data_IF_029033532602
#
_entry.id   IF_029033532602
#
_cell.length_a   1.000
_cell.length_b   1.000
_cell.length_c   1.000
_cell.angle_alpha   90.00
_cell.angle_beta   90.00
_cell.angle_gamma   90.00
#
_symmetry.space_group_name_H-M   'P 1'
#
loop_
_entity.id
_entity.type
_entity.pdbx_description
1 polymer ?
#
# COMPACT_ATOMS: atom_id res chain seq x y z
N UNK A 1 45.97 -35.92 -2.72
CA UNK A 1 45.47 -34.82 -2.33
C UNK A 1 45.06 -34.12 -3.33
N UNK A 2 44.85 -34.39 -4.72
CA UNK A 2 43.81 -33.43 -5.89
C UNK A 2 42.46 -34.00 -5.67
N UNK A 3 42.31 -35.48 -5.23
CA UNK A 3 40.95 -36.16 -5.44
C UNK A 3 40.45 -35.50 -4.16
N UNK A 4 40.68 -35.64 -2.29
CA UNK A 4 40.22 -35.10 -1.55
C UNK A 4 40.04 -33.58 -1.49
N UNK A 5 40.60 -32.80 -2.44
CA UNK A 5 40.29 -31.28 -2.62
C UNK A 5 39.22 -31.37 -3.54
N UNK A 6 38.95 -31.82 -4.34
CA UNK A 6 38.26 -32.43 -5.46
C UNK A 6 36.54 -32.21 -4.37
N UNK A 7 36.65 -33.59 -3.50
CA UNK A 7 35.65 -33.93 -3.01
C UNK A 7 35.58 -32.75 -1.73
N UNK A 8 36.57 -31.84 -1.52
CA UNK A 8 36.11 -31.07 0.05
C UNK A 8 35.23 -29.65 -0.66
N UNK A 9 35.52 -29.46 -2.13
CA UNK A 9 34.96 -28.10 -2.94
C UNK A 9 33.49 -28.40 -3.49
N UNK A 10 33.70 -29.78 -3.52
CA UNK A 10 32.24 -30.53 -4.16
C UNK A 10 31.04 -30.10 -3.19
N UNK A 11 31.35 -30.66 -1.92
CA UNK A 11 31.05 -30.77 -0.70
C UNK A 11 30.39 -29.09 -0.42
N UNK A 12 31.55 -28.46 -0.89
CA UNK A 12 31.26 -26.95 -0.25
C UNK A 12 30.07 -26.46 -1.32
N UNK A 13 30.67 -26.62 -2.75
CA UNK A 13 29.55 -25.99 -3.86
C UNK A 13 28.12 -26.53 -3.38
N UNK A 14 27.72 -27.64 -2.94
CA UNK A 14 26.84 -28.32 -2.55
C UNK A 14 26.19 -27.63 -1.10
N UNK A 15 26.70 -27.20 0.04
CA UNK A 15 26.43 -26.15 0.87
C UNK A 15 25.93 -25.43 0.82
N UNK A 16 26.61 -24.58 -0.65
CA UNK A 16 26.07 -23.19 -0.82
C UNK A 16 24.84 -22.80 -1.66
N UNK A 17 24.69 -24.42 -2.63
CA UNK A 17 23.22 -24.23 -3.36
C UNK A 17 22.49 -24.09 -2.39
N UNK A 18 22.23 -25.03 -1.23
CA UNK A 18 21.33 -25.82 -0.44
C UNK A 18 21.06 -24.70 0.83
N UNK A 19 22.14 -23.59 0.99
CA UNK A 19 21.71 -22.48 1.54
C UNK A 19 21.11 -21.20 0.74
N UNK A 20 21.37 -21.24 -0.48
CA UNK A 20 20.49 -19.99 -1.52
C UNK A 20 19.12 -20.48 -1.51
N UNK A 21 18.63 -21.85 -1.64
CA UNK A 21 17.22 -22.38 -1.99
C UNK A 21 16.70 -22.20 -0.86
N UNK A 22 17.29 -22.53 0.43
CA UNK A 22 16.60 -22.51 1.59
C UNK A 22 16.64 -21.09 1.91
N UNK A 23 17.34 -19.79 1.31
CA UNK A 23 17.26 -18.44 1.60
C UNK A 23 16.16 -17.87 0.72
N UNK A 24 16.15 -18.28 -0.41
CA UNK A 24 15.20 -17.91 -1.15
C UNK A 24 14.04 -18.10 -1.50
N UNK A 25 13.53 -20.02 -0.89
CA UNK A 25 12.06 -19.75 0.21
C UNK A 25 11.53 -19.24 0.90
N UNK A 26 12.66 -19.05 1.79
CA UNK A 26 12.31 -17.55 3.15
C UNK A 26 11.72 -16.54 2.53
N UNK A 27 12.63 -16.03 1.69
CA UNK A 27 12.15 -14.74 0.80
C UNK A 27 11.02 -14.74 0.44
N UNK A 28 10.63 -15.78 -0.48
CA UNK A 28 9.29 -15.78 -0.69
C UNK A 28 8.40 -16.26 -0.34
N UNK A 29 8.39 -16.52 0.81
CA UNK A 29 7.56 -16.99 2.26
C UNK A 29 7.52 -15.22 2.77
N UNK A 30 8.23 -14.57 2.61
CA UNK A 30 8.02 -13.53 2.81
C UNK A 30 7.33 -12.16 2.28
N UNK A 31 7.86 -12.07 1.25
CA UNK A 31 6.92 -11.64 0.22
C UNK A 31 5.38 -12.37 0.16
N UNK A 32 5.58 -13.52 0.35
CA UNK A 32 3.58 -13.12 0.28
C UNK A 32 2.84 -13.26 1.61
N UNK A 33 3.64 -12.96 2.58
CA UNK A 33 3.54 -12.09 4.04
C UNK A 33 3.22 -10.75 3.48
N UNK A 34 3.98 -10.24 2.63
CA UNK A 34 3.42 -8.78 2.66
C UNK A 34 2.38 -8.32 1.55
N UNK A 35 2.07 -9.41 0.79
CA UNK A 35 0.83 -9.60 -0.18
C UNK A 35 -0.12 -9.86 0.64
N UNK A 36 -0.29 -10.95 1.35
CA UNK A 36 -1.54 -11.08 2.50
C UNK A 36 -2.11 -9.99 3.69
N UNK A 37 -1.34 -9.38 3.67
CA UNK A 37 -0.70 -7.54 4.28
C UNK A 37 -1.34 -6.73 3.63
N UNK A 38 -1.22 -7.25 2.61
CA UNK A 38 -1.48 -5.71 1.68
C UNK A 38 -3.44 -5.85 1.17
N UNK A 39 -3.73 -6.80 1.00
CA UNK A 39 -4.94 -7.27 -0.04
C UNK A 39 -5.67 -6.75 1.16
N UNK A 40 -6.19 -6.69 2.54
CA UNK A 40 -7.05 -6.75 3.57
C UNK A 40 -6.87 -4.97 3.28
N UNK A 41 -6.16 -4.28 3.00
CA UNK A 41 -6.09 -3.02 2.85
C UNK A 41 -6.95 -2.21 1.78
N UNK A 42 -6.34 -2.60 0.41
CA UNK A 42 -7.05 -2.88 -1.01
C UNK A 42 -8.04 -2.81 -1.00
N UNK A 43 -9.02 -3.88 -0.01
CA UNK A 43 -10.06 -4.86 0.24
C UNK A 43 -11.07 -3.28 1.03
N UNK A 44 -10.44 -2.76 2.36
CA UNK A 44 -11.28 -1.48 2.91
C UNK A 44 -10.99 -0.38 2.21
N UNK A 45 -9.96 0.39 1.24
CA UNK A 45 -10.32 1.39 0.90
C UNK A 45 -10.71 1.19 -0.95
N UNK A 46 -10.88 0.24 -1.11
CA UNK A 46 -11.77 0.66 -2.68
C UNK A 46 -13.13 0.67 -2.73
N UNK A 47 -14.38 0.35 -1.59
CA UNK A 47 -15.42 0.75 -1.99
C UNK A 47 -15.66 2.58 -1.56
N UNK A 48 -14.61 3.10 -1.17
CA UNK A 48 -14.92 4.38 -0.57
C UNK A 48 -14.25 5.41 -1.92
N UNK A 49 -13.22 4.59 -2.69
CA UNK A 49 -12.88 5.24 -3.87
C UNK A 49 -13.83 5.17 -4.95
N UNK A 50 -14.30 3.85 -4.99
CA UNK A 50 -15.47 3.91 -6.25
C UNK A 50 -16.80 4.83 -6.24
N UNK A 51 -17.29 5.27 -4.89
CA UNK A 51 -18.01 6.08 -4.50
C UNK A 51 -17.11 7.87 -4.93
N UNK A 52 -16.32 7.89 -4.89
CA UNK A 52 -15.46 9.13 -5.17
C UNK A 52 -16.43 10.08 -6.42
N UNK A 53 -16.24 9.32 -7.93
CA UNK A 53 -16.21 9.70 -8.89
C UNK A 53 -18.22 10.79 -8.91
N UNK A 54 -19.14 9.33 -8.42
CA UNK A 54 -20.30 9.98 -7.89
C UNK A 54 -20.44 11.02 -7.12
N UNK A 55 -19.85 11.12 -6.26
CA UNK A 55 -20.04 12.53 -5.39
C UNK A 55 -19.36 13.53 -5.64
N UNK A 56 -18.01 13.43 -6.20
CA UNK A 56 -17.15 14.70 -7.39
C UNK A 56 -18.84 15.35 -8.41
N UNK A 57 -19.33 14.79 -8.92
CA UNK A 57 -20.61 15.02 -9.89
C UNK A 57 -21.83 15.48 -9.48
N UNK A 58 -22.04 15.12 -8.04
CA UNK A 58 -22.89 15.55 -7.32
C UNK A 58 -22.79 16.73 -6.82
N UNK A 59 -21.33 17.34 -6.49
CA UNK A 59 -20.47 18.21 -6.05
C UNK A 59 -21.13 19.52 -6.98
N UNK A 60 -20.71 19.16 -8.34
CA UNK A 60 -20.36 20.13 -9.43
C UNK A 60 -21.88 20.22 -9.89
N UNK A 61 -22.14 19.45 -10.10
CA UNK A 61 -23.80 19.61 -10.24
C UNK A 61 -25.19 20.25 -9.57
N UNK A 62 -24.51 20.38 -7.94
CA UNK A 62 -25.24 21.45 -7.54
C UNK A 62 -24.63 22.93 -6.91
N UNK A 63 -23.17 23.00 -7.63
CA UNK A 63 -22.76 24.33 -7.36
C UNK A 63 -22.58 24.73 -8.53
N UNK A 64 -23.02 24.38 -9.80
CA UNK A 64 -22.52 24.35 -10.92
C UNK A 64 -20.86 24.83 -11.13
N UNK A 65 -20.14 24.38 -10.54
CA UNK A 65 -18.58 24.66 -11.29
C UNK A 65 -18.17 24.02 -10.09
N UNK A 66 -16.46 23.36 -10.30
CA UNK A 66 -15.68 22.54 -9.67
C UNK A 66 -15.09 23.14 -8.12
N UNK A 67 -15.02 22.80 -7.00
CA UNK A 67 -14.50 23.22 -6.10
C UNK A 67 -12.96 23.01 -5.81
N UNK A 68 -12.21 23.41 -5.38
CA UNK A 68 -10.77 22.90 -5.40
C UNK A 68 -10.45 21.62 -3.95
N UNK A 69 -11.28 21.54 -3.70
CA UNK A 69 -11.59 20.39 -2.69
C UNK A 69 -11.73 19.09 -3.63
N UNK A 70 -12.46 19.74 -4.48
CA UNK A 70 -13.34 18.52 -5.22
C UNK A 70 -12.13 17.79 -6.13
N UNK A 71 -11.40 19.11 -6.75
CA UNK A 71 -10.70 18.56 -7.97
C UNK A 71 -9.38 18.03 -7.43
N UNK A 72 -9.03 18.70 -5.75
CA UNK A 72 -8.09 17.55 -5.53
C UNK A 72 -8.37 16.26 -4.93
N UNK A 73 -9.34 15.59 -4.53
CA UNK A 73 -10.18 14.62 -4.32
C UNK A 73 -9.93 13.59 -5.97
N UNK A 74 -10.47 14.25 -6.90
CA UNK A 74 -10.76 13.54 -8.56
C UNK A 74 -9.31 13.45 -9.03
N UNK A 75 -8.47 14.41 -8.59
CA UNK A 75 -6.66 14.38 -9.23
C UNK A 75 -6.00 13.02 -8.51
N UNK A 76 -6.23 13.26 -7.13
CA UNK A 76 -5.89 12.35 -6.08
C UNK A 76 -6.63 10.71 -6.23
N UNK A 77 -7.33 10.24 -6.85
CA UNK A 77 -8.43 9.18 -7.44
C UNK A 77 -7.80 8.88 -8.59
N UNK A 78 -7.68 10.21 -9.88
CA UNK A 78 -6.99 9.61 -11.24
C UNK A 78 -5.76 9.09 -10.30
N UNK A 79 -4.61 9.54 -9.82
CA UNK A 79 -3.19 9.16 -9.25
C UNK A 79 -3.20 7.85 -8.37
N UNK A 80 -4.43 7.77 -7.71
CA UNK A 80 -4.34 5.78 -6.94
C UNK A 80 -4.59 5.11 -8.37
N UNK A 81 -5.45 5.23 -8.91
CA UNK A 81 -6.10 4.28 -10.10
C UNK A 81 -4.63 4.11 -11.20
N UNK A 82 -4.02 5.18 -11.65
CA UNK A 82 -3.14 4.94 -12.42
C UNK A 82 -1.66 4.48 -11.85
N UNK A 83 -1.65 4.67 -10.59
CA UNK A 83 -0.18 3.96 -9.90
C UNK A 83 -0.12 3.05 -9.96
N UNK A 84 1.43 2.29 -10.58
CA UNK A 84 1.66 1.21 -10.98
C UNK A 84 2.81 0.35 -9.65
N UNK A 85 2.94 1.30 -8.92
CA UNK A 85 3.70 0.70 -7.34
C UNK A 85 3.05 1.31 -6.54
N UNK A 86 3.32 0.32 -5.53
CA UNK A 86 2.82 0.55 -4.16
C UNK A 86 2.72 1.46 -3.59
N UNK A 87 4.06 1.80 -3.33
CA UNK A 87 4.29 3.62 -2.64
C UNK A 87 3.44 4.85 -3.05
N UNK A 88 3.48 4.47 -4.88
CA UNK A 88 2.31 5.98 -5.48
C UNK A 88 0.98 5.37 -5.38
N UNK A 89 0.31 4.31 -4.70
CA UNK A 89 -0.56 3.69 -4.71
C UNK A 89 -1.10 4.66 -3.00
N UNK A 90 -0.36 4.51 -2.16
CA UNK A 90 -0.28 5.13 -0.96
C UNK A 90 -0.31 6.81 -0.56
N UNK A 91 0.71 7.35 -1.51
CA UNK A 91 0.86 8.43 -1.53
C UNK A 91 -0.70 8.91 -1.83
N UNK A 92 -1.82 8.58 -3.04
CA UNK A 92 -2.51 9.10 -3.57
C UNK A 92 -3.89 8.90 -2.72
N UNK A 93 -3.21 7.43 -1.69
CA UNK A 93 -4.75 6.79 -0.57
C UNK A 93 -4.81 8.10 0.65
N UNK A 94 -3.29 8.46 1.01
CA UNK A 94 -3.27 9.37 1.78
C UNK A 94 -3.76 10.82 1.19
N UNK A 95 -3.40 11.37 0.22
CA UNK A 95 -4.00 12.87 -0.36
C UNK A 95 -5.49 12.85 -0.23
N UNK A 96 -6.22 11.26 -0.47
CA UNK A 96 -7.86 11.18 -0.86
C UNK A 96 -8.37 11.10 0.59
N UNK A 97 -7.33 10.28 1.48
CA UNK A 97 -7.90 10.60 2.71
C UNK A 97 -8.04 12.02 3.78
N UNK A 98 -6.84 13.14 2.91
CA UNK A 98 -6.59 14.43 3.76
C UNK A 98 -8.15 14.95 2.91
N UNK A 99 -8.52 14.95 1.46
CA UNK A 99 -9.19 15.94 0.92
C UNK A 99 -10.88 15.47 1.44
N UNK A 100 -11.15 14.23 1.75
CA UNK A 100 -12.29 13.93 1.94
C UNK A 100 -12.68 14.02 3.77
N UNK A 101 -11.27 14.33 4.31
CA UNK A 101 -11.62 15.02 5.96
C UNK A 101 -12.35 16.49 5.53
N UNK A 102 -11.49 16.99 4.63
CA UNK A 102 -11.79 18.66 4.56
C UNK A 102 -12.84 19.21 3.88
N UNK A 103 -13.47 17.83 2.97
CA UNK A 103 -14.62 18.08 2.40
C UNK A 103 -15.89 17.39 3.46
N UNK A 104 -15.44 16.73 4.30
CA UNK A 104 -16.68 16.43 5.06
C UNK A 104 -16.86 17.91 6.33
N UNK A 105 -15.59 18.57 6.50
CA UNK A 105 -15.78 19.22 7.43
C UNK A 105 -16.91 20.91 6.27
N UNK A 106 -16.04 21.09 5.15
CA UNK A 106 -16.45 22.17 4.30
C UNK A 106 -17.83 22.00 3.96
N UNK A 107 -18.39 20.79 3.17
CA UNK A 107 -19.58 20.60 3.40
C UNK A 107 -20.93 20.95 4.23
N UNK A 108 -20.20 20.83 5.20
CA UNK A 108 -21.55 20.98 6.33
C UNK A 108 -21.43 22.42 6.24
N UNK A 109 -20.66 23.45 5.69
CA UNK A 109 -20.39 24.84 6.15
C UNK A 109 -21.07 25.94 4.87
N UNK A 110 -20.96 25.28 3.59
CA UNK A 110 -20.79 25.62 2.58
C UNK A 110 -21.68 25.02 1.44
N UNK A 111 -21.64 23.28 1.33
CA UNK A 111 -22.78 22.86 0.97
C UNK A 111 -23.95 22.32 2.03
N UNK A 112 -24.67 22.60 2.69
CA UNK A 112 -26.11 22.29 3.48
C UNK A 112 -26.75 20.96 3.05
N UNK A 113 -27.13 21.16 1.31
CA UNK A 113 -28.04 20.61 0.65
C UNK A 113 -26.94 18.91 0.30
N UNK A 114 -25.61 18.88 -0.15
CA UNK A 114 -25.04 18.05 -0.32
C UNK A 114 -24.51 17.19 1.12
N UNK A 115 -24.29 17.92 2.01
CA UNK A 115 -24.21 17.80 3.13
C UNK A 115 -25.38 16.42 4.33
N UNK A 116 -26.68 16.97 3.34
CA UNK A 116 -27.95 16.41 3.53
C UNK A 116 -28.01 14.91 2.65
N UNK A 117 -27.38 14.84 1.47
CA UNK A 117 -27.42 13.50 0.71
C UNK A 117 -27.63 12.80 1.06
N UNK A 118 -27.86 11.37 0.53
CA UNK A 118 -27.51 9.82 1.08
C UNK A 118 -26.42 9.24 0.98
N UNK A 119 -26.00 9.86 -0.53
CA UNK A 119 -24.22 9.32 -0.96
C UNK A 119 -23.63 10.28 -0.06
N UNK A 120 -23.97 10.76 0.42
CA UNK A 120 -22.30 11.99 1.35
C UNK A 120 -22.75 11.29 2.36
N UNK A 121 -23.69 10.92 2.88
CA UNK A 121 -23.66 10.90 4.44
C UNK A 121 -23.33 9.24 4.48
N UNK A 122 -23.54 8.46 3.31
CA UNK A 122 -23.57 7.25 3.07
C UNK A 122 -21.34 7.15 3.55
N UNK A 123 -21.14 7.58 2.29
CA UNK A 123 -19.46 7.86 2.00
C UNK A 123 -19.01 8.29 3.47
N UNK A 124 -19.44 8.95 4.16
CA UNK A 124 -18.63 10.00 5.37
C UNK A 124 -18.76 8.79 6.48
N UNK A 125 -20.17 7.98 6.42
CA UNK A 125 -20.28 6.44 7.67
C UNK A 125 -18.69 5.63 7.36
N UNK A 126 -18.92 5.54 6.03
CA UNK A 126 -17.91 4.11 5.39
C UNK A 126 -16.45 4.80 5.80
N UNK A 127 -16.24 6.05 5.49
CA UNK A 127 -14.59 6.67 5.71
C UNK A 127 -14.51 6.49 7.52
N UNK A 128 -15.49 6.76 7.98
CA UNK A 128 -15.35 7.44 9.52
C UNK A 128 -15.03 5.52 10.16
N UNK A 129 -15.70 4.73 9.67
CA UNK A 129 -16.24 3.55 10.07
C UNK A 129 -14.70 2.83 10.05
N UNK A 130 -14.20 2.75 8.79
CA UNK A 130 -12.90 2.28 8.06
C UNK A 130 -11.49 3.13 8.31
N UNK A 131 -11.60 4.66 8.68
CA UNK A 131 -10.58 5.05 8.96
C UNK A 131 -9.28 4.45 9.89
N UNK A 132 -10.17 4.25 11.19
CA UNK A 132 -9.04 2.95 12.05
C UNK A 132 -9.13 2.06 11.55
N UNK A 133 -10.13 0.94 11.19
CA UNK A 133 -9.35 -0.21 10.29
C UNK A 133 -7.81 0.23 9.24
N UNK A 134 -7.88 1.10 8.42
CA UNK A 134 -6.96 1.51 8.07
C UNK A 134 -5.47 1.80 8.90
N UNK A 135 -5.44 2.36 9.60
CA UNK A 135 -4.48 2.63 10.22
C UNK A 135 -3.39 1.31 10.91
N UNK A 136 -4.75 0.50 11.31
CA UNK A 136 -4.24 -0.95 12.18
C UNK A 136 -3.63 -1.60 11.06
N UNK A 137 -4.46 -1.47 9.16
CA UNK A 137 -3.87 -2.74 8.46
C UNK A 137 -2.18 -1.59 7.56
N UNK A 138 -2.65 -0.63 7.95
CA UNK A 138 -0.89 0.27 7.78
C UNK A 138 0.17 -0.24 8.38
N UNK A 139 -0.50 -0.67 9.51
CA UNK A 139 1.01 -0.75 10.94
C UNK A 139 0.67 -1.93 10.67
N UNK A 140 0.28 -2.98 10.38
CA UNK A 140 0.58 -4.51 10.07
C UNK A 140 1.21 -4.67 8.54
N UNK A 141 1.18 -4.13 7.84
CA UNK A 141 1.85 -4.18 6.23
C UNK A 141 3.37 -3.71 6.51
N UNK A 142 3.32 -2.27 7.79
CA UNK A 142 4.48 -1.86 7.82
C UNK A 142 5.69 -2.47 8.53
N UNK A 143 5.18 -3.07 9.78
CA UNK A 143 5.78 -4.63 10.38
C UNK A 143 6.15 -5.60 9.70
N UNK A 144 5.43 -6.02 8.20
CA UNK A 144 5.50 -6.67 7.80
C UNK A 144 6.62 -6.61 6.70
N UNK A 145 6.63 -5.20 6.17
CA UNK A 145 7.66 -4.62 5.36
C UNK A 145 8.76 -4.58 6.26
N UNK A 146 9.25 -4.54 7.53
CA UNK A 146 10.31 -4.53 8.40
C UNK A 146 10.85 -5.22 8.16
N UNK A 147 9.98 -6.22 8.43
CA UNK A 147 10.59 -7.85 8.38
C UNK A 147 11.34 -8.24 7.13
N UNK A 148 10.67 -8.01 6.07
CA UNK A 148 11.03 -8.35 4.88
C UNK A 148 12.37 -7.40 4.54
N UNK A 149 12.32 -6.48 4.83
CA UNK A 149 13.36 -5.58 4.30
C UNK A 149 14.56 -5.60 5.69
N UNK A 150 14.28 -6.16 7.04
CA UNK A 150 15.47 -6.99 7.93
C UNK A 150 15.89 -8.11 7.45
N UNK A 151 15.01 -8.87 6.86
CA UNK A 151 15.46 -10.17 6.33
C UNK A 151 16.07 -9.97 5.26
N UNK A 152 16.35 -9.44 4.31
CA UNK A 152 17.05 -8.94 2.68
C UNK A 152 18.36 -8.20 3.12
N UNK A 153 18.27 -7.46 4.58
CA UNK A 153 19.55 -6.43 5.25
C UNK A 153 20.32 -7.59 5.89
N UNK A 154 20.27 -8.99 6.36
CA UNK A 154 20.97 -9.76 7.28
C UNK A 154 22.18 -10.81 6.12
N UNK A 155 23.04 -10.24 6.49
CA UNK A 155 24.23 -11.53 6.05
C UNK A 155 24.05 -13.23 6.39
N UNK A 156 24.08 -13.76 5.34
CA UNK A 156 24.33 -13.90 4.22
C UNK A 156 23.32 -13.96 3.24
N UNK A 157 21.90 -13.57 3.30
CA UNK A 157 20.95 -13.32 2.95
C UNK A 157 21.56 -12.02 1.83
N UNK A 158 21.82 -10.95 2.12
CA UNK A 158 21.57 -9.70 1.03
C UNK A 158 22.43 -10.24 -0.04
N UNK A 159 23.48 -10.94 -0.33
CA UNK A 159 24.02 -11.41 -1.66
C UNK A 159 23.18 -12.48 -2.07
N UNK A 160 22.65 -13.13 -1.24
CA UNK A 160 21.81 -14.16 -2.10
C UNK A 160 20.71 -13.60 -2.80
N UNK A 161 20.06 -12.41 -2.78
CA UNK A 161 18.89 -11.52 -2.51
C UNK A 161 19.44 -10.94 -3.94
N UNK A 162 20.68 -10.35 -3.79
CA UNK A 162 21.13 -9.57 -5.28
C UNK A 162 21.61 -10.51 -6.68
N UNK A 163 21.85 -11.82 -6.14
CA UNK A 163 22.30 -12.74 -7.06
C UNK A 163 21.07 -13.34 -7.59
N UNK A 164 20.19 -13.32 -7.22
CA UNK A 164 18.88 -13.98 -7.54
C UNK A 164 17.84 -12.58 -7.81
N UNK A 165 17.94 -11.29 -7.92
CA UNK A 165 17.11 -10.35 -8.21
C UNK A 165 16.43 -10.06 -6.72
N UNK A 166 15.89 -10.57 -6.02
CA UNK A 166 14.66 -10.77 -5.23
C UNK A 166 15.32 -9.80 -3.82
N UNK A 167 16.00 -8.90 -3.70
CA UNK A 167 16.61 -8.39 -2.65
C UNK A 167 16.20 -7.12 -2.83
N UNK A 168 15.29 -6.98 -3.66
CA UNK A 168 15.07 -5.05 -3.28
C UNK A 168 13.89 -4.91 -2.59
N UNK A 169 14.19 -3.89 -1.30
CA UNK A 169 13.61 -3.61 -0.59
C UNK A 169 12.15 -3.16 -1.12
N UNK A 170 11.08 -3.83 0.04
CA UNK A 170 10.01 -2.97 -0.04
C UNK A 170 9.51 -2.17 0.41
N UNK A 171 8.58 -1.03 -0.22
CA UNK A 171 8.35 0.18 0.61
C UNK A 171 7.29 -0.14 1.53
N UNK A 172 7.35 1.12 2.39
CA UNK A 172 6.59 1.44 3.33
C UNK A 172 5.28 2.01 3.14
N UNK A 173 4.19 1.97 3.68
CA UNK A 173 3.15 2.90 3.88
C UNK A 173 3.52 3.78 5.10
N UNK A 174 3.82 4.99 4.59
CA UNK A 174 4.15 6.58 4.98
C UNK A 174 2.69 7.17 5.26
N UNK A 175 2.04 7.38 5.78
CA UNK A 175 1.47 8.76 5.80
C UNK A 175 2.20 9.68 5.87
N UNK A 176 1.69 10.74 4.94
CA UNK A 176 2.66 11.99 4.93
C UNK A 176 1.78 12.74 6.06
N UNK A 177 2.42 13.26 6.65
CA UNK A 177 2.39 14.69 8.05
C UNK A 177 1.78 16.04 6.69
#
# INVERSE_FOLDING_TARGET
MKRSVFWVLAIAVVALVITCVSKHNELSALDEGLEKQWTPLVNVITPIYMQIPDLVNEVILYNGKEDEVVHNLATAYKDFNESSSTSSQVTAANRIEAALSVLFIEASRRYPGIASHYQFQNLKQIFQTTSEDIDRLVEGYNNSVDNFNSYVRQFPNNIVGMLLGSGSRADYFRKEN
#
